data_IF_359059423096
#
_entry.id   IF_359059423096
#
_cell.length_a   1.000
_cell.length_b   1.000
_cell.length_c   1.000
_cell.angle_alpha   90.00
_cell.angle_beta   90.00
_cell.angle_gamma   90.00
#
_symmetry.space_group_name_H-M   'P 1'
#
loop_
_entity.id
_entity.type
_entity.pdbx_description
1 polymer ?
#
# COMPACT_ATOMS: atom_id res chain seq x y z
N UNK A 1 58.80 24.17 -19.44
CA UNK A 1 57.58 23.84 -20.10
C UNK A 1 57.05 22.75 -19.82
N UNK A 2 58.00 21.59 -19.75
CA UNK A 2 57.71 20.03 -19.66
C UNK A 2 56.71 19.93 -18.05
N UNK A 3 57.40 20.68 -17.04
CA UNK A 3 56.86 20.49 -16.23
C UNK A 3 55.54 20.82 -15.53
N UNK A 4 55.24 22.14 -16.46
CA UNK A 4 53.76 22.04 -16.45
C UNK A 4 52.82 21.59 -17.61
N UNK A 5 53.23 21.04 -18.09
CA UNK A 5 52.03 19.49 -18.91
C UNK A 5 51.90 19.29 -17.78
N UNK A 6 53.53 18.26 -17.04
CA UNK A 6 53.03 17.45 -16.78
C UNK A 6 52.03 17.57 -14.95
N UNK A 7 52.22 18.82 -14.42
CA UNK A 7 51.24 19.67 -13.73
C UNK A 7 49.72 19.24 -14.04
N UNK A 8 49.34 19.80 -15.33
CA UNK A 8 48.17 19.58 -16.00
C UNK A 8 47.65 18.60 -16.21
N UNK A 9 48.74 17.44 -16.59
CA UNK A 9 47.84 16.15 -16.61
C UNK A 9 47.62 15.12 -15.57
N UNK A 10 48.39 15.56 -14.18
CA UNK A 10 47.91 15.57 -12.95
C UNK A 10 46.75 15.53 -12.44
N UNK A 11 46.56 16.94 -12.68
CA UNK A 11 45.27 17.25 -12.32
C UNK A 11 44.07 17.00 -13.00
N UNK A 12 44.42 16.99 -14.42
CA UNK A 12 43.09 16.24 -15.26
C UNK A 12 42.66 14.73 -15.09
N UNK A 13 43.91 13.86 -14.20
CA UNK A 13 44.07 12.68 -13.60
C UNK A 13 42.92 12.86 -12.15
N UNK A 14 43.50 13.86 -11.54
CA UNK A 14 42.62 13.99 -10.19
C UNK A 14 41.34 14.35 -10.59
N UNK A 15 40.97 14.71 -11.67
CA UNK A 15 39.73 15.49 -11.60
C UNK A 15 38.51 14.31 -12.26
N UNK A 16 38.93 13.51 -13.08
CA UNK A 16 38.87 12.03 -13.16
C UNK A 16 38.36 11.32 -12.40
N UNK A 17 39.29 10.88 -11.41
CA UNK A 17 39.33 9.95 -10.43
C UNK A 17 38.03 10.36 -9.33
N UNK A 18 38.04 12.11 -9.38
CA UNK A 18 37.19 12.20 -8.22
C UNK A 18 35.84 12.03 -9.15
N UNK A 19 35.20 12.42 -10.39
CA UNK A 19 34.26 12.16 -10.86
C UNK A 19 33.82 10.61 -11.19
N UNK A 20 34.76 10.09 -11.61
CA UNK A 20 34.62 8.46 -11.10
C UNK A 20 33.83 7.78 -9.73
N UNK A 21 34.71 8.40 -8.69
CA UNK A 21 34.60 8.18 -7.30
C UNK A 21 32.90 9.19 -6.75
N UNK A 22 32.55 9.87 -7.31
CA UNK A 22 31.67 10.25 -7.18
C UNK A 22 30.25 9.66 -8.04
N UNK A 23 30.47 8.82 -9.18
CA UNK A 23 29.72 8.02 -9.89
C UNK A 23 29.52 7.01 -9.15
N UNK A 24 30.81 6.34 -8.63
CA UNK A 24 30.54 5.14 -7.63
C UNK A 24 29.86 5.44 -6.36
N UNK A 25 29.86 6.26 -5.73
CA UNK A 25 29.30 6.99 -4.79
C UNK A 25 27.43 6.77 -4.39
N UNK A 26 27.28 7.58 -5.70
CA UNK A 26 25.97 7.50 -5.96
C UNK A 26 25.28 6.25 -6.57
N UNK A 27 25.75 5.04 -7.28
CA UNK A 27 25.23 3.78 -7.30
C UNK A 27 25.32 3.27 -6.24
N UNK A 28 26.12 3.24 -5.57
CA UNK A 28 26.48 2.30 -3.75
C UNK A 28 25.10 2.98 -3.43
N UNK A 29 25.09 4.08 -2.92
CA UNK A 29 24.06 4.50 -2.23
C UNK A 29 22.53 4.48 -2.75
N UNK A 30 22.32 3.80 -4.56
CA UNK A 30 20.78 3.88 -4.94
C UNK A 30 20.99 2.23 -4.59
N UNK A 31 22.12 1.74 -4.50
CA UNK A 31 22.16 0.05 -4.37
C UNK A 31 21.67 -0.40 -2.80
N UNK A 32 22.22 0.49 -2.09
CA UNK A 32 21.71 0.37 -0.35
C UNK A 32 20.42 0.56 -0.33
N UNK A 33 19.93 1.48 -0.81
CA UNK A 33 18.10 1.85 -0.75
C UNK A 33 17.11 0.64 -1.45
N UNK A 34 17.84 0.01 -2.84
CA UNK A 34 17.61 -0.61 -3.17
C UNK A 34 17.23 -2.04 -2.63
N UNK A 35 18.31 -2.71 -2.24
CA UNK A 35 18.32 -3.56 -1.12
C UNK A 35 17.51 -3.80 0.17
N UNK A 36 17.38 -2.36 0.66
CA UNK A 36 16.60 -2.31 2.13
C UNK A 36 15.25 -2.21 1.68
N UNK A 37 15.07 -1.95 0.79
CA UNK A 37 13.64 -1.77 -0.33
C UNK A 37 12.69 -3.45 -0.47
N UNK A 38 13.83 -4.11 -0.83
CA UNK A 38 13.61 -5.36 -1.66
C UNK A 38 13.85 -6.17 0.04
N UNK A 39 14.51 -6.04 0.89
CA UNK A 39 14.42 -6.08 2.21
C UNK A 39 12.51 -6.41 3.01
N UNK A 40 12.32 -5.08 2.65
CA UNK A 40 11.26 -4.47 3.18
C UNK A 40 9.96 -5.39 2.52
N UNK A 41 10.18 -5.71 1.15
CA UNK A 41 9.07 -6.57 0.46
C UNK A 41 8.82 -7.72 0.47
N UNK A 42 10.43 -8.31 0.70
CA UNK A 42 9.94 -10.10 1.35
C UNK A 42 8.99 -10.28 2.57
N UNK A 43 9.97 -8.91 2.98
CA UNK A 43 8.95 -9.15 4.46
C UNK A 43 7.56 -9.08 4.95
N UNK A 44 6.97 -8.06 3.45
CA UNK A 44 5.82 -7.69 3.37
C UNK A 44 5.10 -9.18 2.97
N UNK A 45 5.75 -9.99 1.94
CA UNK A 45 5.37 -11.10 1.79
C UNK A 45 5.75 -12.65 2.82
N UNK A 46 6.09 -12.66 3.43
CA UNK A 46 6.53 -13.34 5.34
C UNK A 46 5.10 -12.80 5.56
N UNK A 47 5.07 -11.50 6.05
CA UNK A 47 3.78 -10.97 6.73
C UNK A 47 2.20 -11.78 6.34
N UNK A 48 2.29 -11.45 4.88
CA UNK A 48 1.24 -12.21 3.99
C UNK A 48 1.27 -13.93 4.24
N UNK A 49 2.16 -14.30 4.40
CA UNK A 49 2.27 -15.79 4.08
C UNK A 49 2.16 -16.26 5.86
N UNK A 50 2.22 -15.36 6.63
CA UNK A 50 1.96 -15.99 7.96
C UNK A 50 -0.05 -15.65 8.67
N UNK A 51 -0.19 -14.48 7.67
CA UNK A 51 -2.02 -14.57 7.85
C UNK A 51 -2.69 -15.86 7.96
N UNK A 52 -3.12 -16.67 9.07
CA UNK A 52 -4.18 -17.38 9.14
C UNK A 52 -5.24 -16.88 9.54
N UNK A 53 -6.58 -17.78 9.17
CA UNK A 53 -7.74 -17.44 9.80
C UNK A 53 -7.97 -18.69 10.07
N UNK A 54 -8.92 -19.71 10.91
CA UNK A 54 -9.61 -20.32 11.16
C UNK A 54 -11.40 -20.14 11.02
N UNK A 55 -12.18 -20.89 10.48
CA UNK A 55 -13.35 -21.07 10.50
C UNK A 55 -13.97 -22.01 10.36
N UNK A 56 -14.95 -22.64 11.17
CA UNK A 56 -16.30 -23.41 11.24
C UNK A 56 -17.42 -23.50 9.77
N UNK A 57 -17.31 -24.38 9.66
CA UNK A 57 -18.58 -24.44 8.40
C UNK A 57 -19.15 -25.86 8.52
N UNK A 58 -20.19 -25.04 8.52
CA UNK A 58 -21.79 -26.50 8.45
C UNK A 58 -21.62 -27.10 7.03
N UNK A 59 -21.08 -28.93 7.29
CA UNK A 59 -21.80 -29.39 5.60
C UNK A 59 -22.31 -30.44 6.20
N UNK A 60 -23.87 -30.10 5.18
CA UNK A 60 -24.62 -31.43 5.11
C UNK A 60 -23.81 -32.66 4.76
N UNK A 61 -24.47 -33.95 4.96
CA UNK A 61 -23.66 -34.96 4.84
C UNK A 61 -24.71 -35.43 3.46
N UNK A 62 -24.49 -36.13 2.59
CA UNK A 62 -25.30 -36.58 1.10
C UNK A 62 -25.84 -37.54 1.90
N UNK A 63 -25.57 -38.41 2.83
CA UNK A 63 -26.00 -39.43 3.04
C UNK A 63 -27.00 -39.22 4.79
N UNK A 64 -27.07 -38.23 5.37
CA UNK A 64 -27.55 -38.51 6.22
C UNK A 64 -27.84 -36.47 6.77
N UNK A 65 -29.15 -36.04 7.20
CA UNK A 65 -29.86 -35.48 7.05
C UNK A 65 -29.02 -34.22 8.56
N UNK A 66 -27.98 -34.89 8.94
CA UNK A 66 -27.09 -34.02 10.18
C UNK A 66 -26.35 -33.48 9.19
N UNK A 67 -26.04 -32.13 10.01
CA UNK A 67 -24.70 -30.88 9.71
C UNK A 67 -23.74 -31.73 10.71
N UNK A 68 -22.98 -31.43 9.92
CA UNK A 68 -21.32 -31.67 10.68
C UNK A 68 -20.46 -30.30 10.71
N UNK A 69 -20.31 -30.13 11.66
CA UNK A 69 -19.44 -28.67 11.63
C UNK A 69 -17.95 -29.23 11.56
N UNK A 70 -17.31 -28.68 10.46
CA UNK A 70 -16.02 -29.14 10.24
C UNK A 70 -15.23 -27.46 9.80
N UNK A 71 -14.10 -27.29 11.14
CA UNK A 71 -12.85 -26.48 11.23
C UNK A 71 -12.14 -26.77 9.41
N UNK A 72 -12.23 -25.27 9.12
CA UNK A 72 -11.09 -25.26 8.13
C UNK A 72 -10.65 -23.68 8.37
N UNK A 73 -9.03 -23.73 7.75
CA UNK A 73 -8.14 -22.79 7.81
C UNK A 73 -7.75 -22.39 7.00
N UNK A 74 -7.94 -21.37 6.73
CA UNK A 74 -7.01 -20.10 5.27
C UNK A 74 -5.85 -19.75 5.47
N UNK A 75 -5.42 -19.67 4.57
CA UNK A 75 -3.76 -18.45 5.01
C UNK A 75 -3.46 -17.76 3.72
N UNK A 76 -2.30 -16.73 3.90
CA UNK A 76 -2.31 -15.81 3.04
C UNK A 76 -2.84 -15.22 2.50
N UNK A 77 -3.13 -14.44 0.87
CA UNK A 77 -3.65 -13.69 0.51
C UNK A 77 -5.32 -14.06 0.49
N UNK A 78 -5.74 -15.57 0.48
CA UNK A 78 -6.82 -15.91 1.00
C UNK A 78 -7.51 -15.73 2.34
N UNK A 79 -6.95 -14.70 3.21
CA UNK A 79 -7.44 -14.44 4.33
C UNK A 79 -8.34 -12.80 3.74
N UNK A 80 -7.26 -12.18 2.90
CA UNK A 80 -7.98 -11.00 2.36
C UNK A 80 -9.50 -10.86 1.94
N UNK A 81 -9.70 -12.57 1.14
CA UNK A 81 -10.83 -12.43 0.34
C UNK A 81 -11.66 -12.81 0.95
N UNK A 82 -12.03 -13.63 1.73
CA UNK A 82 -12.25 -14.32 2.47
C UNK A 82 -13.06 -13.82 3.80
N UNK A 83 -12.25 -12.14 4.18
CA UNK A 83 -12.78 -11.27 5.02
C UNK A 83 -13.49 -10.27 4.53
N UNK A 84 -13.23 -10.19 3.23
CA UNK A 84 -14.17 -9.45 2.15
C UNK A 84 -15.50 -9.96 2.07
N UNK A 85 -15.58 -11.12 1.43
CA UNK A 85 -16.14 -12.38 0.64
C UNK A 85 -17.59 -12.64 2.06
N UNK A 86 -17.06 -12.50 4.05
CA UNK A 86 -18.00 -12.59 4.84
C UNK A 86 -18.27 -11.16 5.32
N UNK A 87 -17.49 -10.37 5.33
CA UNK A 87 -17.89 -9.25 5.79
C UNK A 87 -18.65 -8.19 4.55
N UNK A 88 -19.05 -8.87 3.57
CA UNK A 88 -19.86 -8.24 2.16
C UNK A 88 -20.31 -6.84 2.89
N UNK A 89 -19.69 -5.50 2.70
CA UNK A 89 -19.59 -4.48 3.39
C UNK A 89 -20.93 -4.23 3.03
N UNK A 90 -21.86 -4.65 3.32
CA UNK A 90 -23.82 -4.01 3.26
C UNK A 90 -23.00 -2.55 3.86
N UNK A 91 -23.21 -1.82 2.10
CA UNK A 91 -23.33 -0.19 2.57
C UNK A 91 -24.56 -0.29 2.71
N UNK A 92 -25.66 0.39 3.90
CA UNK A 92 -27.43 0.40 3.46
C UNK A 92 -27.35 0.95 2.64
N UNK A 93 -28.84 0.31 2.38
CA UNK A 93 -29.26 1.05 0.93
C UNK A 93 -29.88 2.08 0.84
N UNK A 94 -29.71 2.98 1.78
CA UNK A 94 -30.24 4.53 2.09
C UNK A 94 -28.99 5.24 1.32
N UNK A 95 -29.00 5.90 -0.17
CA UNK A 95 -27.46 6.79 -0.51
C UNK A 95 -27.37 8.45 0.73
N UNK A 96 -28.80 8.80 1.00
CA UNK A 96 -28.57 9.96 1.78
C UNK A 96 -28.09 10.24 3.01
N UNK A 97 -28.26 8.66 3.94
CA UNK A 97 -28.13 8.86 5.37
C UNK A 97 -26.53 8.45 5.44
N UNK A 98 -25.63 7.55 4.46
CA UNK A 98 -24.44 7.06 4.56
C UNK A 98 -23.53 7.77 4.25
N UNK A 99 -23.82 9.14 3.34
CA UNK A 99 -22.38 9.96 2.87
C UNK A 99 -22.25 11.17 3.73
N UNK A 100 -22.86 11.24 4.72
CA UNK A 100 -22.50 12.35 6.16
C UNK A 100 -21.84 11.68 6.36
N UNK A 101 -20.72 12.54 7.11
CA UNK A 101 -19.80 12.23 8.18
C UNK A 101 -19.83 11.33 9.23
N UNK A 102 -21.52 11.38 9.78
CA UNK A 102 -21.68 10.73 10.82
C UNK A 102 -21.72 8.98 10.27
N UNK A 103 -22.49 8.94 8.88
CA UNK A 103 -22.72 7.26 8.15
C UNK A 103 -21.10 6.80 7.90
N UNK A 104 -20.40 7.54 7.69
CA UNK A 104 -18.98 7.04 7.51
C UNK A 104 -18.43 6.59 8.64
N UNK A 105 -18.57 7.95 10.10
CA UNK A 105 -18.00 6.96 10.94
C UNK A 105 -18.53 6.18 11.61
N UNK A 106 -19.81 5.66 11.27
CA UNK A 106 -21.16 4.46 11.76
C UNK A 106 -20.01 3.48 11.23
N UNK A 107 -19.88 2.85 10.14
CA UNK A 107 -19.09 2.29 9.05
C UNK A 107 -17.95 2.30 9.53
N UNK A 108 -17.18 3.24 9.60
CA UNK A 108 -15.88 2.89 10.39
C UNK A 108 -16.25 2.43 11.95
N UNK A 109 -16.62 2.81 12.33
CA UNK A 109 -17.15 2.16 13.82
C UNK A 109 -17.38 0.99 13.90
N UNK A 110 -18.45 0.58 12.99
CA UNK A 110 -18.85 -0.89 13.03
C UNK A 110 -17.51 -1.84 11.90
N UNK A 111 -16.96 -1.16 11.42
CA UNK A 111 -16.19 -2.37 10.80
C UNK A 111 -14.58 -1.28 11.01
N UNK A 112 -14.20 -0.59 11.95
CA UNK A 112 -12.94 0.18 12.32
C UNK A 112 -12.93 -0.35 14.05
N UNK A 113 -13.12 0.70 15.04
CA UNK A 113 -12.44 0.10 16.27
C UNK A 113 -13.82 -0.67 17.02
N UNK A 114 -15.28 -0.38 16.73
CA UNK A 114 -16.07 -1.11 17.30
C UNK A 114 -16.24 -2.18 16.58
N UNK A 115 -16.06 -2.72 15.70
CA UNK A 115 -15.80 -3.94 14.55
C UNK A 115 -14.86 -4.85 15.30
N UNK A 116 -13.29 -4.08 15.25
CA UNK A 116 -11.89 -4.99 16.13
C UNK A 116 -12.38 -5.40 17.40
N UNK A 117 -13.19 -4.63 18.09
CA UNK A 117 -14.14 -5.36 19.87
C UNK A 117 -14.62 -6.12 19.56
N UNK A 118 -15.83 -6.32 18.33
CA UNK A 118 -17.00 -7.13 18.80
C UNK A 118 -16.73 -8.50 17.95
N UNK A 119 -15.80 -8.48 16.78
CA UNK A 119 -16.03 -9.10 15.53
C UNK A 119 -14.45 -10.10 16.30
N UNK A 120 -14.47 -11.54 15.95
CA UNK A 120 -13.69 -12.61 15.83
C UNK A 120 -12.92 -12.47 14.86
N UNK A 121 -12.77 -11.29 14.81
CA UNK A 121 -11.39 -10.41 13.57
C UNK A 121 -10.37 -10.34 14.59
N UNK A 122 -9.37 -11.02 15.13
CA UNK A 122 -8.02 -10.34 15.75
C UNK A 122 -7.58 -9.18 14.40
N UNK A 123 -6.87 -8.23 15.06
CA UNK A 123 -5.85 -7.15 14.31
C UNK A 123 -4.99 -7.77 13.74
N UNK A 124 -5.56 -9.19 12.61
CA UNK A 124 -4.60 -9.79 11.62
C UNK A 124 -4.04 -8.94 10.45
N UNK A 125 -4.77 -7.98 9.97
CA UNK A 125 -4.35 -7.10 9.24
C UNK A 125 -3.12 -5.89 10.12
N UNK A 126 -3.10 -5.41 11.29
CA UNK A 126 -2.45 -4.33 11.50
C UNK A 126 -1.06 -4.42 11.62
N UNK A 127 -0.08 -5.74 11.30
CA UNK A 127 1.25 -5.71 10.94
C UNK A 127 1.48 -5.39 9.48
N UNK A 128 0.80 -6.32 8.91
CA UNK A 128 0.79 -5.78 6.73
C UNK A 128 0.59 -4.34 7.10
N UNK A 129 -0.27 -3.67 7.32
CA UNK A 129 -0.97 -2.35 7.14
C UNK A 129 0.46 -1.50 7.34
N UNK A 130 0.46 -1.58 8.89
CA UNK A 130 1.37 -1.02 9.69
C UNK A 130 2.85 -1.18 8.61
N UNK A 131 3.39 -2.41 8.33
CA UNK A 131 4.64 -2.57 7.92
C UNK A 131 4.71 -1.45 6.11
N UNK A 132 3.65 -1.92 5.38
CA UNK A 132 3.34 -1.45 4.29
C UNK A 132 3.57 0.11 4.26
N UNK A 133 2.94 1.15 5.58
CA UNK A 133 3.36 2.16 5.03
C UNK A 133 4.20 2.61 5.62
N UNK A 134 4.98 1.62 6.09
CA UNK A 134 6.70 1.92 6.56
C UNK A 134 7.44 1.89 5.26
N UNK A 135 7.05 0.56 4.08
CA UNK A 135 7.51 0.79 2.89
C UNK A 135 7.18 2.17 1.93
N UNK A 136 6.30 2.65 1.80
CA UNK A 136 5.55 3.79 1.36
C UNK A 136 6.28 4.64 1.83
N UNK A 137 6.46 5.03 3.24
CA UNK A 137 7.30 6.19 3.61
C UNK A 137 8.34 5.87 3.73
N UNK A 138 9.29 4.88 3.14
CA UNK A 138 11.00 5.17 2.98
C UNK A 138 11.01 5.03 1.77
N UNK A 139 10.05 5.15 0.73
CA UNK A 139 10.55 5.53 -0.53
C UNK A 139 9.99 7.02 -0.87
N UNK A 140 8.56 7.73 -0.34
CA UNK A 140 9.01 8.81 0.10
C UNK A 140 9.82 9.57 1.05
N UNK A 141 10.24 9.42 1.48
CA UNK A 141 11.70 9.92 2.28
C UNK A 141 12.99 10.03 1.75
N UNK A 142 12.98 8.94 1.15
CA UNK A 142 14.41 8.58 -0.03
C UNK A 142 14.90 9.95 -0.58
N UNK A 143 16.41 10.30 -0.06
CA UNK A 143 16.67 11.61 -0.72
C UNK A 143 17.94 10.80 -1.67
N UNK A 144 17.71 10.09 -1.84
CA UNK A 144 18.41 8.94 -3.11
C UNK A 144 17.37 9.29 -4.57
N UNK A 145 16.33 9.53 -4.18
CA UNK A 145 15.45 9.49 -5.52
C UNK A 145 15.37 10.91 -5.76
N UNK A 146 15.37 11.50 -6.73
CA UNK A 146 15.04 12.59 -6.97
C UNK A 146 13.28 13.08 -7.92
N UNK A 147 12.45 13.80 -7.30
CA UNK A 147 11.36 13.94 -7.31
C UNK A 147 10.84 13.28 -7.47
N UNK A 148 9.30 13.47 -7.51
CA UNK A 148 8.07 12.27 -8.07
C UNK A 148 8.05 11.32 -8.81
N UNK A 149 8.69 11.87 -9.56
CA UNK A 149 8.71 10.39 -10.45
C UNK A 149 9.34 9.26 -10.32
N UNK A 150 10.70 9.66 -10.19
CA UNK A 150 12.07 8.83 -9.39
C UNK A 150 10.93 7.85 -8.32
N UNK A 151 10.22 8.36 -7.33
CA UNK A 151 9.77 7.50 -6.43
C UNK A 151 8.15 7.16 -6.68
N UNK A 152 7.65 7.37 -7.91
CA UNK A 152 6.59 6.84 -8.12
C UNK A 152 6.72 5.48 -8.96
N UNK A 153 7.96 5.39 -9.26
CA UNK A 153 8.81 4.38 -9.96
C UNK A 153 8.65 2.83 -9.32
N UNK A 154 9.51 3.58 -8.05
CA UNK A 154 9.49 2.31 -6.65
C UNK A 154 7.89 1.90 -5.93
N UNK A 155 6.80 3.09 -6.07
CA UNK A 155 5.71 2.81 -5.67
C UNK A 155 4.87 2.00 -6.39
N UNK A 156 5.28 2.18 -7.64
CA UNK A 156 4.58 1.54 -9.18
C UNK A 156 5.16 -0.63 -8.40
N UNK A 157 5.90 -0.73 -8.32
CA UNK A 157 6.74 -2.14 -7.60
C UNK A 157 6.20 -2.18 -6.58
N UNK A 158 5.72 -1.57 -5.75
CA UNK A 158 4.63 -1.79 -4.09
C UNK A 158 3.25 -2.07 -4.45
N UNK A 159 2.95 -1.44 -5.14
CA UNK A 159 1.50 -1.34 -5.86
C UNK A 159 1.45 -2.35 -6.82
N UNK A 160 2.09 -2.85 -7.58
CA UNK A 160 2.05 -4.16 -8.38
C UNK A 160 1.94 -5.85 -7.47
N UNK A 161 2.77 -5.10 -6.49
CA UNK A 161 2.57 -6.91 -5.65
C UNK A 161 1.37 -6.55 -4.83
N UNK A 162 0.23 -6.11 -4.79
CA UNK A 162 -0.85 -5.90 -3.92
C UNK A 162 -2.45 -6.37 -5.25
N UNK A 163 -3.03 -7.32 -4.11
CA UNK A 163 -3.77 -8.46 -4.58
C UNK A 163 -5.25 -6.96 -4.96
N UNK A 164 -6.02 -7.49 -5.46
CA UNK A 164 -7.36 -6.56 -5.03
C UNK A 164 -8.25 -6.67 -4.46
N UNK A 165 -8.18 -7.27 -3.40
CA UNK A 165 -8.83 -7.31 -1.90
C UNK A 165 -7.49 -6.65 -0.58
N UNK A 166 -6.96 -6.44 -1.17
CA UNK A 166 -5.46 -6.04 -0.45
C UNK A 166 -5.57 -4.19 -0.70
N UNK A 167 -5.80 -4.06 -2.25
CA UNK A 167 -6.63 -2.39 -1.91
C UNK A 167 -7.58 -2.14 -1.70
N UNK A 168 -8.58 -3.10 -1.11
CA UNK A 168 -9.91 -2.65 -0.94
C UNK A 168 -9.76 -2.50 0.17
N UNK A 169 -9.03 -3.80 0.99
CA UNK A 169 -8.72 -3.48 2.60
C UNK A 169 -8.02 -2.09 2.77
N UNK A 170 -6.92 -1.72 2.00
CA UNK A 170 -6.18 -0.53 2.09
C UNK A 170 -6.67 0.83 1.82
N UNK A 171 -7.91 0.63 1.03
CA UNK A 171 -9.11 1.74 0.80
C UNK A 171 -9.72 2.31 2.73
N UNK A 172 -9.61 0.75 3.19
CA UNK A 172 -11.05 1.53 4.18
C UNK A 172 -10.22 1.44 5.70
N UNK A 173 -8.84 1.21 5.39
CA UNK A 173 -7.94 1.08 6.74
C UNK A 173 -6.95 2.15 6.65
N UNK A 174 -6.61 3.26 5.26
CA UNK A 174 -6.14 4.49 5.70
C UNK A 174 -7.29 5.58 6.00
N UNK A 175 -8.67 5.53 5.89
CA UNK A 175 -9.30 6.44 6.21
C UNK A 175 -8.96 6.42 7.42
N UNK A 176 -8.63 5.71 8.41
CA UNK A 176 -8.74 6.09 9.71
C UNK A 176 -6.98 6.54 9.74
N UNK A 177 -6.15 6.57 8.60
CA UNK A 177 -4.87 6.84 9.21
C UNK A 177 -4.13 7.46 8.24
N UNK A 178 -4.58 8.99 8.60
CA UNK A 178 -4.22 10.63 7.52
C UNK A 178 -2.70 10.48 6.97
N UNK A 179 -1.87 9.78 7.52
CA UNK A 179 -0.33 9.91 7.17
C UNK A 179 -0.04 8.85 6.00
N UNK A 180 -1.12 7.52 5.88
CA UNK A 180 -1.39 6.35 5.22
C UNK A 180 -2.23 7.11 3.83
N UNK A 181 -3.22 7.97 4.10
CA UNK A 181 -3.99 8.35 3.50
C UNK A 181 -2.85 9.44 2.33
N UNK A 182 -2.35 10.32 2.87
CA UNK A 182 -1.64 11.18 2.61
C UNK A 182 -0.60 10.47 1.35
N UNK A 183 0.31 9.58 1.66
CA UNK A 183 1.11 9.14 0.69
C UNK A 183 0.23 7.99 0.01
N UNK A 184 -0.89 7.84 -0.07
CA UNK A 184 -1.93 6.75 -1.15
C UNK A 184 -2.58 8.01 -1.90
N UNK A 185 -2.72 9.48 -1.34
CA UNK A 185 -2.87 10.63 -2.47
C UNK A 185 -2.12 10.93 -3.23
N UNK A 186 -0.66 11.25 -2.63
CA UNK A 186 0.33 11.55 -3.32
C UNK A 186 0.94 10.81 -4.54
N UNK A 187 0.88 9.62 -4.24
CA UNK A 187 1.01 8.63 -5.43
C UNK A 187 0.33 7.38 -6.23
N UNK A 188 -1.03 7.84 -6.19
CA UNK A 188 -1.98 7.12 -6.85
C UNK A 188 -1.81 5.82 -6.47
N UNK A 189 -1.77 5.25 -5.62
CA UNK A 189 -1.67 3.66 -4.79
C UNK A 189 -2.78 3.11 -5.00
N UNK A 190 -4.01 3.85 -5.26
CA UNK A 190 -5.35 3.24 -5.38
C UNK A 190 -5.96 2.85 -6.80
N UNK A 191 -4.44 3.41 -7.77
CA UNK A 191 -5.20 3.18 -8.70
C UNK A 191 -5.19 2.36 -9.72
N UNK A 192 -5.39 1.06 -9.32
CA UNK A 192 -5.92 -0.29 -10.39
C UNK A 192 -6.73 -0.58 -9.20
N UNK A 193 -7.62 0.20 -8.30
CA UNK A 193 -8.68 -0.27 -7.51
C UNK A 193 -9.88 -0.07 -8.54
N UNK A 194 -10.50 -1.65 -8.50
CA UNK A 194 -11.90 -1.44 -9.28
C UNK A 194 -13.03 -1.14 -8.76
N UNK A 195 -14.24 -0.44 -9.31
CA UNK A 195 -15.04 0.07 -8.64
C UNK A 195 -16.17 -0.68 -7.83
N UNK A 196 -16.02 -2.09 -8.79
CA UNK A 196 -16.88 -3.31 -8.21
C UNK A 196 -17.08 -3.83 -7.11
N UNK A 197 -15.55 -3.59 -6.59
CA UNK A 197 -15.00 -4.16 -4.90
C UNK A 197 -15.11 -2.66 -3.59
N UNK A 198 -16.06 -1.72 -3.97
CA UNK A 198 -16.16 -0.55 -3.24
C UNK A 198 -17.71 -0.44 -3.05
N UNK A 199 -18.70 -1.35 -3.65
CA UNK A 199 -20.00 -1.36 -3.06
C UNK A 199 -21.12 -0.57 -4.97
N UNK A 200 -22.01 -0.21 -4.58
CA UNK A 200 -22.83 -0.29 -5.98
C UNK A 200 -22.88 1.46 -6.41
N UNK A 201 -21.72 2.24 -5.37
CA UNK A 201 -21.63 3.71 -6.35
C UNK A 201 -20.34 3.91 -5.80
N UNK A 202 -19.02 3.38 -6.78
CA UNK A 202 -17.97 4.20 -6.37
C UNK A 202 -17.74 5.33 -6.89
N UNK A 203 -18.32 6.35 -7.63
CA UNK A 203 -18.31 7.53 -7.54
C UNK A 203 -18.25 8.19 -5.83
N UNK A 204 -19.11 8.17 -5.50
CA UNK A 204 -19.57 8.48 -4.07
C UNK A 204 -18.11 7.82 -2.78
N UNK A 205 -17.53 6.57 -3.00
CA UNK A 205 -16.49 6.00 -2.61
C UNK A 205 -15.17 7.01 -3.03
N UNK A 206 -15.30 7.49 -4.26
CA UNK A 206 -14.13 8.34 -4.31
C UNK A 206 -14.24 9.99 -3.89
N UNK A 207 -15.01 10.02 -2.73
CA UNK A 207 -15.22 11.36 -2.18
C UNK A 207 -14.27 11.50 -0.89
N UNK A 208 -13.95 10.10 -0.33
CA UNK A 208 -13.60 9.88 1.10
C UNK A 208 -11.81 10.49 0.34
N UNK A 209 -11.40 10.05 -0.95
CA UNK A 209 -10.00 10.48 -1.37
C UNK A 209 -10.10 11.58 -1.95
N UNK A 210 -8.81 12.31 -2.37
CA UNK A 210 -8.59 13.41 -3.08
C UNK A 210 -8.42 12.22 -4.74
N UNK A 211 -8.79 12.93 -5.59
CA UNK A 211 -8.67 12.20 -7.56
C UNK A 211 -7.21 11.57 -7.40
N UNK A 212 -6.13 12.23 -6.69
CA UNK A 212 -5.00 11.67 -6.83
C UNK A 212 -4.76 10.33 -6.21
N UNK A 213 -5.72 10.32 -5.16
CA UNK A 213 -5.41 8.58 -4.74
C UNK A 213 -5.44 7.85 -6.01
N UNK A 214 -6.23 8.06 -7.14
CA UNK A 214 -7.16 6.62 -8.50
C UNK A 214 -6.17 7.61 -10.01
N UNK A 215 -5.67 8.60 -9.61
CA UNK A 215 -5.03 9.13 -10.83
C UNK A 215 -3.88 9.39 -10.81
N UNK A 216 -3.02 8.91 -11.64
CA UNK A 216 -1.60 8.97 -12.05
C UNK A 216 -0.93 10.07 -11.99
N UNK A 217 -1.40 11.04 -12.97
CA UNK A 217 -1.35 11.71 -13.77
C UNK A 217 -1.77 13.21 -12.91
N UNK A 218 -2.88 13.68 -12.67
CA UNK A 218 -3.24 14.20 -11.57
C UNK A 218 -2.47 14.31 -10.22
N UNK A 219 -1.76 12.67 -9.43
CA UNK A 219 -1.20 13.32 -8.51
C UNK A 219 0.34 13.35 -9.23
N UNK A 220 0.68 13.85 -9.94
CA UNK A 220 2.05 14.30 -10.97
C UNK A 220 1.77 15.78 -10.49
N UNK A 221 0.84 15.88 -11.69
CA UNK A 221 0.62 17.39 -11.56
C UNK A 221 0.44 18.12 -10.02
N UNK A 222 -0.42 17.46 -9.24
CA UNK A 222 -0.07 18.18 -7.61
C UNK A 222 0.83 18.46 -7.35
N UNK A 223 1.77 17.35 -7.23
CA UNK A 223 3.53 17.54 -7.05
C UNK A 223 4.34 18.34 -7.73
N UNK A 224 4.23 18.57 -8.60
CA UNK A 224 4.89 19.43 -9.48
C UNK A 224 4.71 20.80 -9.27
N UNK A 225 3.81 21.19 -8.68
CA UNK A 225 3.31 22.74 -8.08
C UNK A 225 3.59 22.51 -6.78
N UNK A 226 4.05 21.91 -6.22
CA UNK A 226 4.87 22.07 -4.80
C UNK A 226 6.00 22.00 -4.47
N UNK A 227 6.40 21.70 -5.73
CA UNK A 227 8.10 21.68 -5.87
C UNK A 227 8.53 23.38 -6.50
N UNK A 228 7.80 23.81 -6.99
CA UNK A 228 7.67 25.30 -7.68
C UNK A 228 7.52 25.95 -6.42
#
# INVERSE_FOLDING_TARGET
>A
ILQKEELEDQRQVMIDQREEMEQQNSTMIRQRFEATLFQMLNLQQELIGALKHQYSTSVKSAASKEKRHVDRIITGREVFQYMYEKKKIDFPDDPEDHYTYKGVKEVLEKYGEAGYEKSDIPPIFDHYFRHLYRILKYIDQSQELDGWAAKYKYIGIVRGQLSRYELVWLYFNSLFYPKMKGLIEKYAVLKNLRPEYLAQDFDLGKKWYAKTAFDADRAREVALQREE
#
